data_IF_939907863918
#
_entry.id   IF_939907863918
#
_cell.length_a   1.000
_cell.length_b   1.000
_cell.length_c   1.000
_cell.angle_alpha   90.00
_cell.angle_beta   90.00
_cell.angle_gamma   90.00
#
_symmetry.space_group_name_H-M   'P 1'
#
loop_
_entity.id
_entity.type
_entity.pdbx_description
1 polymer ?
#
# COMPACT_ATOMS: atom_id res chain seq x y z
N UNK A 1 19.95 12.02 -16.28
CA UNK A 1 19.55 10.97 -16.63
C UNK A 1 17.87 11.00 -16.60
N UNK A 2 17.22 10.86 -17.58
CA UNK A 2 15.88 11.48 -17.57
C UNK A 2 14.52 10.40 -16.39
N UNK A 3 14.17 10.84 -15.54
CA UNK A 3 13.75 9.93 -14.52
C UNK A 3 12.78 9.18 -15.17
N UNK A 4 12.99 7.59 -14.89
CA UNK A 4 11.92 6.56 -15.42
C UNK A 4 10.93 7.01 -15.19
N UNK A 5 9.59 6.88 -15.89
CA UNK A 5 8.37 7.03 -15.58
C UNK A 5 7.98 5.44 -14.50
N UNK A 6 7.06 6.13 -13.67
CA UNK A 6 6.69 4.96 -12.92
C UNK A 6 5.54 4.23 -13.19
N UNK A 7 5.54 3.30 -13.34
CA UNK A 7 4.22 2.39 -13.73
C UNK A 7 3.35 1.96 -12.00
N UNK A 8 2.63 2.80 -12.62
CA UNK A 8 1.60 2.00 -10.96
C UNK A 8 0.44 1.53 -11.47
N UNK A 9 0.01 0.13 -10.77
CA UNK A 9 -1.37 -0.30 -10.99
C UNK A 9 -2.43 -0.07 -9.57
N UNK A 10 -3.48 0.67 -9.92
CA UNK A 10 -4.34 0.76 -8.62
C UNK A 10 -5.28 -0.37 -9.16
N UNK A 11 -5.17 -1.68 -8.29
CA UNK A 11 -6.23 -2.92 -7.94
C UNK A 11 -6.98 -2.64 -7.31
N UNK A 12 -8.67 -2.91 -7.62
CA UNK A 12 -9.77 -2.58 -6.50
C UNK A 12 -10.59 -3.82 -7.19
N UNK A 13 -10.56 -4.67 -5.91
CA UNK A 13 -11.75 -5.88 -5.99
C UNK A 13 -13.15 -5.44 -7.08
N UNK A 14 -13.39 -4.62 -6.88
CA UNK A 14 -14.49 -3.63 -7.63
C UNK A 14 -16.12 -4.07 -7.13
N UNK A 15 -16.25 -4.40 -6.32
CA UNK A 15 -17.40 -5.77 -6.04
C UNK A 15 -18.68 -4.36 -5.46
N UNK A 16 -18.14 -3.88 -4.50
CA UNK A 16 -19.08 -2.97 -4.01
C UNK A 16 -19.57 -1.87 -4.74
N UNK A 17 -19.35 -1.19 -5.36
CA UNK A 17 -19.10 -0.35 -6.59
C UNK A 17 -20.34 -1.32 -7.86
N UNK A 18 -19.99 -2.05 -7.93
CA UNK A 18 -21.19 -3.10 -8.89
C UNK A 18 -22.49 -3.36 -8.13
N UNK A 19 -22.50 -3.45 -6.54
CA UNK A 19 -23.77 -4.04 -6.22
C UNK A 19 -24.38 -3.17 -5.09
N UNK A 20 -23.38 -1.96 -4.70
CA UNK A 20 -24.12 -1.19 -4.04
C UNK A 20 -24.50 0.79 -4.48
N UNK A 21 -25.92 0.61 -4.53
CA UNK A 21 -25.46 2.44 -4.88
C UNK A 21 -25.09 3.33 -4.34
N UNK A 22 -25.41 3.01 -2.68
CA UNK A 22 -24.35 3.87 -2.32
C UNK A 22 -22.93 4.85 -2.38
N UNK A 23 -21.95 3.23 -2.36
CA UNK A 23 -21.00 3.12 -2.69
C UNK A 23 -20.46 3.88 -4.82
N UNK A 24 -21.25 3.76 -5.54
CA UNK A 24 -21.74 4.08 -6.62
C UNK A 24 -21.52 5.60 -6.51
N UNK A 25 -22.66 6.14 -5.53
CA UNK A 25 -22.74 7.70 -5.43
C UNK A 25 -21.80 8.03 -4.83
N UNK A 26 -20.45 7.38 -3.70
CA UNK A 26 -19.61 8.23 -3.43
C UNK A 26 -18.36 7.83 -4.35
N UNK A 27 -18.11 6.85 -5.23
CA UNK A 27 -17.32 6.65 -5.99
C UNK A 27 -17.75 6.11 -7.56
N UNK A 28 -18.39 7.49 -8.20
CA UNK A 28 -19.03 6.98 -9.47
C UNK A 28 -18.11 6.20 -10.72
N UNK A 29 -16.59 6.42 -10.55
CA UNK A 29 -15.94 6.04 -11.34
C UNK A 29 -14.78 4.77 -10.58
N UNK A 30 -15.24 4.56 -9.31
CA UNK A 30 -14.84 3.27 -8.91
C UNK A 30 -13.68 3.66 -7.71
N UNK A 31 -13.50 3.31 -6.72
CA UNK A 31 -12.48 3.74 -5.46
C UNK A 31 -11.04 3.96 -6.42
N UNK A 32 -10.50 2.99 -7.30
CA UNK A 32 -9.60 3.07 -7.81
C UNK A 32 -9.40 3.88 -9.21
N UNK A 33 -10.86 4.26 -9.37
CA UNK A 33 -10.30 5.60 -10.54
C UNK A 33 -10.32 6.82 -10.31
N UNK A 34 -11.08 6.70 -8.88
CA UNK A 34 -10.75 8.28 -8.17
C UNK A 34 -9.34 8.10 -7.31
N UNK A 35 -8.39 7.08 -7.22
CA UNK A 35 -6.92 7.16 -7.06
C UNK A 35 -6.41 7.30 -8.15
N UNK A 36 -6.65 6.94 -9.17
CA UNK A 36 -5.88 6.94 -10.81
C UNK A 36 -5.98 8.59 -10.79
N UNK A 37 -7.07 9.57 -10.60
CA UNK A 37 -7.13 11.01 -10.90
C UNK A 37 -6.39 11.36 -10.09
N UNK A 38 -6.54 11.24 -8.61
CA UNK A 38 -5.51 12.40 -8.01
C UNK A 38 -3.83 11.71 -8.57
N UNK A 39 -3.14 10.84 -8.37
CA UNK A 39 -2.37 9.85 -8.89
C UNK A 39 -1.29 10.89 -9.91
N UNK A 40 -2.77 11.08 -11.09
CA UNK A 40 -2.28 12.06 -12.11
C UNK A 40 -2.10 13.31 -12.37
N UNK A 41 -2.82 13.76 -10.95
CA UNK A 41 -3.15 15.39 -11.10
C UNK A 41 -1.75 15.39 -10.42
N UNK A 42 -1.19 14.68 -9.50
CA UNK A 42 -0.14 15.04 -8.40
C UNK A 42 1.49 14.67 -9.38
N UNK A 43 1.45 14.02 -10.21
CA UNK A 43 2.64 13.74 -10.91
C UNK A 43 2.25 13.37 -12.53
N UNK A 44 1.96 14.55 -13.38
CA UNK A 44 1.78 13.88 -14.94
C UNK A 44 2.74 12.15 -15.79
N UNK A 45 3.88 12.25 -14.81
CA UNK A 45 4.82 11.47 -15.43
C UNK A 45 4.58 9.76 -14.84
N UNK A 46 3.37 9.48 -13.70
CA UNK A 46 2.86 8.26 -13.52
C UNK A 46 1.93 7.63 -14.47
N UNK A 47 2.54 6.73 -14.87
CA UNK A 47 1.60 5.79 -15.87
C UNK A 47 0.78 4.56 -14.79
N UNK A 48 -0.60 5.23 -15.26
CA UNK A 48 -1.25 4.78 -13.89
C UNK A 48 -2.35 4.17 -14.64
N UNK A 49 -1.93 2.61 -14.93
CA UNK A 49 -3.21 1.60 -14.57
C UNK A 49 -4.53 0.81 -13.80
N UNK A 50 -5.28 1.18 -14.14
CA UNK A 50 -6.91 0.38 -13.44
C UNK A 50 -6.55 -0.96 -14.10
N UNK A 51 -6.78 -1.96 -12.86
CA UNK A 51 -7.10 -3.35 -12.89
C UNK A 51 -8.04 -3.62 -11.76
N UNK A 52 -8.77 -5.15 -12.03
CA UNK A 52 -9.65 -5.53 -11.18
C UNK A 52 -9.84 -6.78 -11.00
N UNK A 53 -10.67 -7.40 -10.29
CA UNK A 53 -10.66 -8.82 -9.97
C UNK A 53 -11.50 -9.69 -11.47
N UNK A 54 -12.62 -8.84 -11.52
CA UNK A 54 -13.20 -9.81 -12.97
C UNK A 54 -12.86 -9.67 -14.20
N UNK A 55 -11.70 -8.64 -14.34
CA UNK A 55 -10.81 -8.43 -15.49
C UNK A 55 -10.08 -9.75 -15.95
N UNK A 56 -9.78 -10.06 -17.20
CA UNK A 56 -8.66 -11.40 -17.22
C UNK A 56 -7.37 -11.47 -16.66
N UNK A 57 -7.30 -12.44 -16.11
CA UNK A 57 -6.22 -12.68 -15.33
C UNK A 57 -6.32 -11.71 -14.34
N UNK A 58 -7.38 -11.54 -13.36
CA UNK A 58 -8.11 -10.46 -12.66
C UNK A 58 -7.04 -9.26 -12.39
N UNK A 59 -6.71 -9.19 -13.84
CA UNK A 59 -6.04 -7.28 -14.33
C UNK A 59 -4.61 -7.37 -13.98
N UNK A 60 -3.97 -8.25 -13.90
CA UNK A 60 -2.49 -8.39 -13.75
C UNK A 60 -1.87 -9.82 -14.19
N UNK A 61 -2.09 -9.75 -15.83
CA UNK A 61 -1.39 -10.75 -16.57
C UNK A 61 -0.13 -10.59 -16.09
N UNK A 62 0.55 -11.82 -16.47
CA UNK A 62 2.12 -11.18 -15.89
C UNK A 62 2.98 -10.04 -17.10
N UNK A 63 2.71 -10.27 -18.02
CA UNK A 63 3.38 -8.73 -18.83
C UNK A 63 3.02 -7.28 -17.78
N UNK A 64 1.67 -7.56 -17.69
CA UNK A 64 1.54 -6.05 -16.42
C UNK A 64 2.02 -6.26 -15.51
N UNK A 65 2.34 -7.48 -14.79
CA UNK A 65 2.67 -7.65 -13.42
C UNK A 65 4.12 -7.22 -13.75
N UNK A 66 4.61 -7.59 -14.41
CA UNK A 66 6.41 -7.91 -15.11
C UNK A 66 7.14 -5.81 -15.10
N UNK A 67 5.87 -5.42 -15.64
CA UNK A 67 6.68 -3.89 -15.66
C UNK A 67 5.76 -3.28 -14.67
N UNK A 68 5.13 -3.37 -13.52
CA UNK A 68 4.38 -2.38 -12.08
C UNK A 68 5.78 -2.17 -11.35
N UNK A 69 5.59 -1.14 -11.31
CA UNK A 69 6.74 -0.60 -10.21
C UNK A 69 6.18 -0.81 -8.80
N UNK A 70 4.83 0.25 -8.90
CA UNK A 70 4.12 0.16 -7.37
C UNK A 70 2.54 -0.55 -8.13
N UNK A 71 2.09 -1.42 -6.69
CA UNK A 71 0.91 -2.01 -6.57
C UNK A 71 0.29 -1.50 -5.67
N UNK A 72 -0.99 -1.05 -6.03
CA UNK A 72 -1.90 -0.10 -5.05
C UNK A 72 -3.21 -1.63 -5.03
N UNK A 73 -3.51 -1.94 -3.63
CA UNK A 73 -4.43 -2.69 -3.93
C UNK A 73 -5.61 -2.60 -2.51
N UNK A 74 -7.00 -2.95 -3.63
CA UNK A 74 -7.64 -2.71 -2.16
C UNK A 74 -8.91 -3.45 -2.45
N UNK A 75 -9.48 -4.20 -1.36
CA UNK A 75 -10.54 -5.61 -1.35
C UNK A 75 -11.04 -5.13 -0.35
N UNK A 76 -12.00 -6.07 -0.41
CA UNK A 76 -13.04 -6.22 0.93
C UNK A 76 -13.86 -7.35 1.16
N UNK A 77 -14.67 -7.94 0.46
CA UNK A 77 -15.72 -9.16 0.19
C UNK A 77 -15.31 -10.29 -0.29
N UNK A 78 -14.27 -10.02 -0.95
CA UNK A 78 -14.17 -11.35 -2.33
C UNK A 78 -12.49 -11.60 -2.24
N UNK A 79 -11.98 -11.36 -1.09
CA UNK A 79 -10.58 -11.93 -0.92
C UNK A 79 -10.09 -13.19 -1.14
N UNK A 80 -11.20 -14.00 -1.20
CA UNK A 80 -10.95 -15.94 -1.17
C UNK A 80 -10.37 -15.90 -2.65
N UNK A 81 -11.36 -14.98 -3.52
CA UNK A 81 -11.57 -15.32 -5.20
C UNK A 81 -10.20 -15.18 -5.76
N UNK A 82 -9.40 -14.57 -5.11
CA UNK A 82 -8.13 -13.87 -5.83
C UNK A 82 -7.10 -15.37 -5.73
N UNK A 83 -6.88 -15.27 -6.89
CA UNK A 83 -6.30 -16.98 -7.45
C UNK A 83 -4.60 -17.04 -6.36
N UNK A 84 -4.15 -17.90 -5.64
CA UNK A 84 -2.96 -18.30 -4.96
C UNK A 84 -1.98 -18.18 -6.08
N UNK A 85 -1.70 -18.31 -7.28
CA UNK A 85 -0.35 -18.12 -7.75
C UNK A 85 -0.37 -16.41 -8.38
N UNK A 86 -1.19 -16.02 -9.03
CA UNK A 86 -0.90 -14.54 -8.98
C UNK A 86 -0.47 -13.83 -7.27
N UNK A 87 -1.34 -14.38 -6.31
CA UNK A 87 -0.65 -14.04 -5.00
C UNK A 87 0.82 -14.15 -4.55
N UNK A 88 1.58 -15.38 -4.87
CA UNK A 88 2.75 -15.51 -5.28
C UNK A 88 3.58 -15.15 -5.94
N UNK A 89 2.89 -14.74 -7.10
CA UNK A 89 4.09 -13.89 -7.94
C UNK A 89 3.91 -12.59 -7.62
N UNK A 90 2.92 -11.97 -7.10
CA UNK A 90 3.06 -10.16 -6.34
C UNK A 90 4.12 -10.35 -4.93
N UNK A 91 4.11 -11.30 -4.32
CA UNK A 91 5.03 -11.77 -3.15
C UNK A 91 6.47 -11.22 -3.36
N UNK A 92 6.42 -12.56 -4.93
CA UNK A 92 8.04 -12.55 -4.91
C UNK A 92 8.62 -11.16 -5.93
N UNK A 93 7.75 -10.38 -6.35
CA UNK A 93 8.02 -9.38 -6.93
C UNK A 93 8.34 -8.21 -6.08
N UNK A 94 7.97 -8.63 -4.76
CA UNK A 94 7.91 -7.06 -4.18
C UNK A 94 9.21 -7.62 -3.03
N UNK A 95 9.55 -9.25 -2.95
CA UNK A 95 10.58 -9.80 -2.01
C UNK A 95 12.07 -9.22 -3.04
N UNK A 96 11.89 -9.79 -4.05
CA UNK A 96 13.48 -9.00 -5.00
C UNK A 96 12.98 -7.55 -5.15
N UNK A 97 12.19 -6.63 -4.50
CA UNK A 97 12.54 -5.16 -4.45
C UNK A 97 12.20 -4.78 -5.96
N UNK A 98 11.38 -5.63 -6.60
CA UNK A 98 10.97 -5.10 -8.50
C UNK A 98 9.89 -4.59 -8.01
N UNK A 99 9.00 -4.49 -6.95
CA UNK A 99 7.82 -3.98 -7.18
C UNK A 99 7.21 -3.20 -5.41
N UNK A 100 7.02 -2.15 -5.47
CA UNK A 100 6.26 -2.12 -3.99
C UNK A 100 4.84 -2.03 -4.16
N UNK A 101 4.25 -2.39 -2.34
CA UNK A 101 2.99 -2.64 -2.22
C UNK A 101 2.27 -1.51 -1.33
N UNK A 102 1.34 -1.03 -1.29
CA UNK A 102 0.34 -0.63 -0.60
C UNK A 102 -1.15 -1.07 -0.29
N UNK A 103 -1.45 -1.20 0.34
CA UNK A 103 -2.01 -1.90 1.32
C UNK A 103 -3.17 -0.95 1.68
N UNK A 104 -4.52 -0.97 1.15
CA UNK A 104 -5.63 0.25 1.51
C UNK A 104 -6.63 -0.45 2.48
N UNK A 105 -7.06 0.06 3.28
CA UNK A 105 -8.18 -0.22 4.09
C UNK A 105 -8.23 -2.09 4.72
N UNK A 106 -9.48 -2.67 4.44
CA UNK A 106 -9.79 -3.48 4.66
C UNK A 106 -9.00 -4.69 3.52
N UNK A 107 -7.78 -4.30 2.85
CA UNK A 107 -6.97 -4.99 2.23
C UNK A 107 -6.21 -5.72 3.10
N UNK A 108 -5.99 -5.12 4.27
CA UNK A 108 -5.15 -6.34 5.15
C UNK A 108 -5.70 -7.47 5.29
N UNK A 109 -6.98 -7.87 5.51
CA UNK A 109 -7.44 -9.19 5.16
C UNK A 109 -7.17 -10.20 3.70
N UNK A 110 -6.81 -9.38 2.84
CA UNK A 110 -6.35 -10.00 1.78
C UNK A 110 -5.37 -11.14 1.69
N UNK A 111 -5.21 -12.06 0.62
CA UNK A 111 -4.26 -13.19 0.77
C UNK A 111 -2.84 -12.42 0.15
N UNK A 112 -2.94 -11.40 -0.20
CA UNK A 112 -1.38 -10.59 -1.22
C UNK A 112 -1.10 -9.68 0.71
N UNK A 113 -1.58 -9.14 1.44
CA UNK A 113 -1.22 -8.65 2.40
C UNK A 113 -0.48 -9.94 3.54
N UNK A 114 -1.50 -10.85 3.58
CA UNK A 114 -0.98 -11.93 4.73
C UNK A 114 -0.03 -12.33 4.17
N UNK A 115 0.51 -12.79 2.83
CA UNK A 115 1.25 -13.21 2.27
C UNK A 115 2.99 -13.09 2.50
N UNK A 116 2.76 -11.42 1.91
CA UNK A 116 3.68 -10.76 2.10
C UNK A 116 4.41 -10.29 3.18
N UNK A 117 3.35 -9.92 4.41
CA UNK A 117 3.84 -9.65 5.56
C UNK A 117 4.02 -10.64 6.23
N UNK A 118 3.52 -11.35 6.58
CA UNK A 118 3.27 -12.84 7.17
C UNK A 118 2.69 -12.64 8.25
N UNK A 119 1.60 -12.64 7.87
CA UNK A 119 0.70 -12.54 9.29
C UNK A 119 -1.01 -13.00 9.22
N UNK A 120 -2.06 -13.33 10.02
CA UNK A 120 -3.62 -13.54 9.71
C UNK A 120 -4.02 -12.59 9.49
N UNK A 121 -3.87 -10.84 9.53
CA UNK A 121 -3.96 -9.48 9.27
C UNK A 121 -5.56 -9.77 10.02
N UNK A 122 -6.24 -10.12 11.10
CA UNK A 122 -7.39 -9.44 11.71
C UNK A 122 -7.47 -8.53 12.54
N UNK A 123 -8.23 -8.21 13.22
CA UNK A 123 -8.25 -6.41 14.13
C UNK A 123 -9.85 -6.62 14.02
N UNK A 124 -10.09 -5.68 15.06
CA UNK A 124 -11.22 -5.49 16.01
C UNK A 124 -11.95 -4.16 15.17
N UNK A 125 -12.83 -4.01 14.62
CA UNK A 125 -13.88 -3.14 13.61
C UNK A 125 -15.00 -3.17 14.17
N UNK A 126 -15.51 -1.30 14.01
CA UNK A 126 -17.11 -1.58 14.55
C UNK A 126 -17.63 -0.30 13.03
N UNK A 127 -18.38 0.67 13.34
CA UNK A 127 -19.19 1.48 12.98
C UNK A 127 -18.42 2.67 12.47
N UNK A 128 -18.88 3.36 11.11
CA UNK A 128 -18.56 4.82 11.19
C UNK A 128 -18.26 5.81 12.13
N UNK A 129 -17.41 6.60 12.10
CA UNK A 129 -17.07 7.50 13.06
C UNK A 129 -16.28 8.47 13.20
N UNK A 130 -16.05 9.69 13.94
CA UNK A 130 -14.80 10.55 13.87
C UNK A 130 -13.61 10.03 13.91
N UNK A 131 -12.32 10.23 13.74
CA UNK A 131 -10.95 10.17 13.75
C UNK A 131 -10.33 11.02 13.51
N UNK A 132 -9.21 10.90 14.45
CA UNK A 132 -8.36 11.64 14.11
C UNK A 132 -6.83 11.29 13.77
N UNK A 133 -6.55 11.27 13.09
CA UNK A 133 -5.21 10.99 12.47
C UNK A 133 -4.15 11.51 12.36
N UNK A 134 -3.19 11.04 13.10
CA UNK A 134 -1.90 11.15 13.86
C UNK A 134 -0.93 11.36 12.96
N UNK A 135 0.03 12.34 13.00
CA UNK A 135 1.68 11.87 12.22
C UNK A 135 2.40 11.97 13.48
N UNK A 136 2.97 10.58 13.26
CA UNK A 136 3.48 10.36 14.13
C UNK A 136 4.89 10.26 13.51
N UNK A 137 5.57 10.12 12.71
CA UNK A 137 6.58 10.22 12.02
C UNK A 137 6.76 11.45 11.08
N UNK A 138 6.75 12.36 11.14
CA UNK A 138 6.72 14.12 10.48
C UNK A 138 8.02 13.91 9.63
N UNK A 139 8.82 13.13 9.90
CA UNK A 139 10.54 13.47 8.76
C UNK A 139 10.24 11.79 7.61
N UNK A 140 8.97 11.51 7.52
CA UNK A 140 9.10 10.35 7.05
C UNK A 140 8.96 10.96 5.88
N UNK A 141 8.83 10.59 4.73
CA UNK A 141 9.02 10.92 3.19
C UNK A 141 7.04 10.81 2.97
N UNK A 142 6.65 9.54 3.53
CA UNK A 142 5.38 9.60 3.26
C UNK A 142 4.35 10.49 4.41
N UNK A 143 5.09 11.02 5.18
CA UNK A 143 4.39 12.20 5.84
C UNK A 143 4.65 13.31 5.68
N UNK A 144 5.23 13.68 4.17
CA UNK A 144 5.75 14.91 4.11
C UNK A 144 4.55 15.57 3.26
N UNK A 145 4.19 17.12 3.61
CA UNK A 145 2.99 17.72 3.67
C UNK A 145 1.91 17.64 4.39
N UNK A 146 2.13 16.83 5.36
CA UNK A 146 0.82 16.57 6.24
C UNK A 146 1.10 16.98 7.55
N UNK A 147 0.37 18.07 8.40
CA UNK A 147 0.24 18.75 9.38
C UNK A 147 0.24 17.64 10.57
N UNK A 148 0.38 17.49 11.76
CA UNK A 148 0.42 16.90 13.01
C UNK A 148 -0.78 16.11 13.12
N UNK A 149 -1.77 16.38 12.99
CA UNK A 149 -2.98 15.94 13.24
C UNK A 149 -4.36 16.02 11.54
N UNK A 150 -5.03 15.32 11.68
CA UNK A 150 -6.23 15.79 10.65
C UNK A 150 -7.29 14.78 10.66
N UNK A 151 -8.48 15.56 10.99
CA UNK A 151 -10.09 14.52 11.19
C UNK A 151 -10.34 13.77 9.45
N UNK A 152 -11.07 12.29 9.82
CA UNK A 152 -11.63 11.87 9.26
C UNK A 152 -13.09 11.45 9.63
N UNK A 153 -13.87 10.88 8.72
CA UNK A 153 -15.09 10.12 9.31
C UNK A 153 -14.82 8.72 8.39
N UNK A 154 -14.49 7.41 9.18
CA UNK A 154 -13.85 6.75 8.98
C UNK A 154 -14.66 5.04 9.69
N UNK A 155 -14.64 4.06 8.84
CA UNK A 155 -14.85 3.06 9.66
C UNK A 155 -13.94 2.47 10.98
N UNK A 156 -14.33 2.26 12.04
CA UNK A 156 -14.19 1.79 13.30
C UNK A 156 -12.42 0.86 12.96
N UNK A 157 -11.54 0.89 13.51
CA UNK A 157 -10.32 -0.18 13.55
C UNK A 157 -9.86 -0.20 14.62
N UNK A 158 -9.63 -0.98 15.70
CA UNK A 158 -9.05 -0.62 16.37
C UNK A 158 -7.80 -2.30 17.40
N UNK A 159 -7.17 -1.44 18.18
CA UNK A 159 -6.25 -2.39 18.61
C UNK A 159 -7.04 -3.90 19.25
N UNK A 160 -6.03 -4.87 19.28
CA UNK A 160 -4.95 -5.33 18.58
C UNK A 160 -5.27 -5.67 17.24
N UNK A 161 -4.52 -5.15 16.68
CA UNK A 161 -4.67 -5.52 15.12
C UNK A 161 -3.27 -6.52 14.79
N UNK A 162 -3.48 -7.89 14.44
CA UNK A 162 -2.27 -9.18 14.94
C UNK A 162 -1.69 -9.20 13.20
N UNK A 163 -0.78 -7.86 13.80
CA UNK A 163 0.31 -7.78 12.40
C UNK A 163 1.89 -7.78 13.02
N UNK A 164 2.78 -8.13 12.75
CA UNK A 164 4.28 -7.94 13.00
C UNK A 164 4.69 -6.51 13.32
N UNK A 165 5.38 -6.14 14.05
CA UNK A 165 5.53 -4.67 14.95
C UNK A 165 6.40 -4.38 13.41
N UNK A 166 5.71 -3.34 12.79
CA UNK A 166 5.98 -2.83 11.57
C UNK A 166 7.40 -1.86 11.97
N UNK A 167 8.29 -2.41 10.72
CA UNK A 167 9.57 -1.31 10.73
C UNK A 167 9.53 0.40 10.75
N UNK A 168 8.37 0.95 10.56
CA UNK A 168 8.17 2.18 10.96
C UNK A 168 6.60 2.54 11.27
N UNK A 169 6.56 2.68 12.17
CA UNK A 169 4.68 3.61 12.61
C UNK A 169 4.73 4.94 12.13
N UNK A 170 4.04 5.37 11.06
CA UNK A 170 4.36 7.03 10.68
C UNK A 170 2.64 7.25 10.76
N UNK A 171 1.25 6.53 10.90
CA UNK A 171 0.51 6.98 11.36
C UNK A 171 -0.24 6.10 12.49
N UNK A 172 -1.31 6.85 13.23
CA UNK A 172 -1.95 6.44 14.39
C UNK A 172 -3.36 7.03 14.29
N UNK A 173 -4.59 6.37 14.06
CA UNK A 173 -5.95 6.26 14.20
C UNK A 173 -6.35 6.89 16.08
N UNK A 174 -7.35 7.90 16.51
CA UNK A 174 -7.80 8.05 17.49
C UNK A 174 -9.22 7.87 17.46
N UNK A 175 -9.85 7.31 17.62
CA UNK A 175 -11.84 7.34 17.29
C UNK A 175 -12.18 7.68 18.33
N UNK A 176 -13.53 8.36 18.30
CA UNK A 176 -14.47 9.29 18.76
C UNK A 176 -14.85 8.18 20.18
N UNK A 177 -14.94 6.91 20.01
CA UNK A 177 -15.59 6.27 21.01
C UNK A 177 -13.99 6.04 22.36
N UNK A 178 -12.87 6.54 21.77
CA UNK A 178 -11.26 6.47 22.92
C UNK A 178 -10.77 5.33 22.04
N UNK A 179 -10.69 4.76 20.74
CA UNK A 179 -10.12 3.43 20.32
C UNK A 179 -9.11 4.02 19.80
N UNK A 180 -8.16 3.55 19.69
CA UNK A 180 -6.92 3.57 18.82
C UNK A 180 -6.39 2.63 18.07
N UNK A 181 -6.05 2.81 16.84
CA UNK A 181 -5.20 2.06 16.02
C UNK A 181 -4.00 2.38 15.08
N UNK A 182 -3.34 1.44 15.14
CA UNK A 182 -1.86 1.74 13.70
C UNK A 182 -2.17 1.96 12.78
N UNK A 183 -2.36 3.02 12.04
CA UNK A 183 -3.50 3.65 10.83
C UNK A 183 -2.20 3.06 9.54
N UNK A 184 -0.92 3.49 9.57
CA UNK A 184 -0.14 3.86 8.26
C UNK A 184 1.11 2.48 9.01
N UNK A 185 1.37 2.03 8.92
CA UNK A 185 2.71 0.66 8.70
C UNK A 185 3.73 0.87 7.65
N UNK A 186 4.82 0.95 7.73
CA UNK A 186 5.78 0.27 6.55
C UNK A 186 6.37 -0.78 7.07
N UNK A 187 6.66 -1.53 6.50
CA UNK A 187 7.00 -2.83 6.31
C UNK A 187 8.20 -3.18 4.90
N UNK A 188 9.45 -3.41 5.54
CA UNK A 188 10.48 -3.63 4.60
C UNK A 188 10.52 -5.46 4.35
N UNK A 189 9.94 -5.93 3.30
CA UNK A 189 9.88 -7.48 3.16
C UNK A 189 10.70 -7.64 1.64
N UNK A 190 12.31 -8.54 2.25
CA UNK A 190 13.37 -8.96 1.20
C UNK A 190 13.63 -7.52 0.85
N UNK A 191 13.74 -7.26 -0.35
CA UNK A 191 13.92 -5.81 -0.72
C UNK A 191 13.27 -5.01 -0.95
N UNK A 192 11.83 -5.42 -1.17
CA UNK A 192 10.80 -4.51 -1.06
C UNK A 192 10.25 -3.35 0.07
N UNK A 193 9.35 -2.98 -0.27
CA UNK A 193 8.55 -2.09 0.65
C UNK A 193 7.10 -2.38 0.66
N UNK A 194 6.21 -2.10 2.02
CA UNK A 194 5.21 -2.50 1.96
C UNK A 194 4.53 -1.21 2.53
N UNK A 195 3.50 -0.38 1.99
CA UNK A 195 2.97 0.48 2.96
C UNK A 195 1.07 0.07 3.35
N UNK A 196 0.74 -0.40 4.52
CA UNK A 196 -1.02 -0.26 4.98
C UNK A 196 -0.73 0.88 5.29
N UNK A 197 -2.02 1.26 5.17
CA UNK A 197 -3.13 2.15 4.93
C UNK A 197 -4.51 2.17 5.56
N UNK A 198 -4.81 2.67 6.70
CA UNK A 198 -6.05 2.24 7.14
C UNK A 198 -7.68 2.85 6.36
N UNK A 199 -6.99 4.13 6.33
CA UNK A 199 -8.43 4.98 5.59
C UNK A 199 -9.31 4.33 4.19
N UNK A 200 -10.48 4.53 4.00
CA UNK A 200 -11.04 4.18 2.44
C UNK A 200 -11.76 3.07 2.55
N UNK A 201 -12.48 2.88 3.96
CA UNK A 201 -14.15 2.38 3.78
C UNK A 201 -15.19 2.74 2.81
N UNK A 202 -15.40 1.77 1.96
CA UNK A 202 -16.79 2.67 0.78
C UNK A 202 -17.68 3.11 0.11
N UNK A 203 -17.88 3.47 1.97
CA UNK A 203 -19.25 4.00 2.32
C UNK A 203 -18.66 5.49 2.82
N UNK A 204 -17.26 5.64 3.37
CA UNK A 204 -16.61 7.26 3.64
C UNK A 204 -16.56 7.41 2.80
N UNK A 205 -15.78 8.82 2.79
CA UNK A 205 -15.17 9.78 1.48
C UNK A 205 -13.78 9.87 1.95
N UNK A 206 -13.07 9.07 2.58
CA UNK A 206 -11.80 9.34 2.87
C UNK A 206 -10.51 9.64 2.08
N UNK A 207 -10.90 8.64 0.49
CA UNK A 207 -10.43 9.46 -0.35
C UNK A 207 -10.54 10.53 -1.28
N UNK A 208 -11.35 11.04 -0.82
CA UNK A 208 -11.88 12.93 -0.70
C UNK A 208 -10.70 13.68 -0.18
N UNK A 209 -10.25 13.12 0.61
CA UNK A 209 -9.33 14.41 1.80
C UNK A 209 -8.35 14.31 1.39
N UNK A 210 -7.61 15.64 1.09
CA UNK A 210 -6.56 16.08 0.39
C UNK A 210 -5.03 15.74 1.37
N UNK A 211 -5.29 14.70 2.70
CA UNK A 211 -3.96 14.55 3.19
C UNK A 211 -4.20 13.01 2.79
N UNK A 212 -5.19 12.39 2.81
CA UNK A 212 -5.08 10.89 2.58
C UNK A 212 -4.82 10.92 0.94
N UNK A 213 -5.04 11.86 0.01
CA UNK A 213 -4.63 11.80 -1.51
C UNK A 213 -3.10 11.90 -1.01
N UNK A 214 -2.71 12.91 -0.01
CA UNK A 214 -1.07 13.26 -0.37
C UNK A 214 -0.27 12.19 0.09
N UNK A 215 -0.76 11.53 1.37
CA UNK A 215 -0.23 10.72 1.82
C UNK A 215 0.03 9.40 0.49
N UNK A 216 -1.44 8.92 0.19
CA UNK A 216 -0.97 8.01 -1.27
C UNK A 216 -0.54 8.36 -1.94
N UNK A 217 -0.52 9.52 -2.56
CA UNK A 217 0.71 10.03 -3.72
C UNK A 217 2.47 9.59 -3.24
N UNK A 218 2.51 10.07 -1.65
CA UNK A 218 4.13 10.08 -1.29
C UNK A 218 4.29 9.02 -1.05
N UNK A 219 3.56 7.47 -0.79
CA UNK A 219 3.68 6.23 -0.63
C UNK A 219 3.68 5.80 -1.85
N UNK A 220 3.62 6.31 -3.17
CA UNK A 220 3.50 5.82 -4.39
C UNK A 220 5.16 5.72 -4.34
N UNK A 221 5.73 7.31 -4.08
CA UNK A 221 6.73 7.72 -4.71
C UNK A 221 7.85 6.71 -3.79
N UNK A 222 7.62 6.58 -2.25
CA UNK A 222 8.34 6.37 -1.26
C UNK A 222 8.45 4.74 -1.27
N UNK A 223 7.67 3.69 -2.05
CA UNK A 223 7.31 2.49 -2.35
C UNK A 223 8.23 2.12 -3.57
N UNK A 224 8.01 3.00 -4.60
CA UNK A 224 8.68 3.09 -5.59
C UNK A 224 10.12 1.39 -5.66
N UNK A 225 10.46 1.05 -6.46
CA UNK A 225 11.83 0.38 -6.64
C UNK A 225 13.36 1.30 -6.46
N UNK A 226 13.99 1.35 -5.68
CA UNK A 226 15.28 1.87 -5.59
C UNK A 226 16.45 1.20 -7.00
N UNK A 227 16.73 1.98 -7.26
CA UNK A 227 18.15 1.54 -8.84
C UNK A 227 19.21 1.63 -8.05
N UNK A 228 18.98 0.33 -6.74
CA UNK A 228 20.33 0.29 -5.92
C UNK A 228 20.78 -0.85 -6.51
N UNK A 229 21.45 -0.93 -7.68
CA UNK A 229 22.01 -1.60 -8.40
C UNK A 229 22.61 -3.27 -7.77
N UNK A 230 21.85 -3.97 -6.95
CA UNK A 230 22.35 -5.31 -6.83
C UNK A 230 21.13 -5.99 -7.65
N UNK A 231 20.94 -6.74 -8.23
CA UNK A 231 19.89 -7.39 -8.41
C UNK A 231 20.07 -8.82 -7.64
N UNK A 232 18.92 -8.98 -6.83
CA UNK A 232 19.56 -9.88 -5.60
C UNK A 232 18.79 -11.67 -6.58
N UNK A 233 19.09 -11.47 -8.10
CA UNK A 233 18.77 -12.27 -8.85
C UNK A 233 20.74 -13.07 -9.40
N UNK A 234 21.36 -12.19 -8.88
CA UNK A 234 23.15 -12.04 -9.36
C UNK A 234 23.71 -12.94 -7.79
N UNK A 235 22.79 -12.74 -6.94
CA UNK A 235 23.13 -12.95 -5.44
C UNK A 235 24.28 -11.23 -4.86
N UNK A 236 24.19 -11.80 -3.90
CA UNK A 236 25.09 -10.35 -3.10
C UNK A 236 26.55 -10.78 -3.41
N UNK A 237 27.12 -9.94 -4.09
CA UNK A 237 28.71 -9.60 -4.21
C UNK A 237 29.18 -9.76 -2.75
N UNK A 238 29.73 -11.06 -2.70
CA UNK A 238 30.93 -11.26 -1.17
C UNK A 238 31.79 -10.39 -1.51
N UNK A 239 31.98 -8.85 -0.51
CA UNK A 239 33.09 -8.29 -0.60
C UNK A 239 34.16 -8.89 0.22
N UNK A 240 35.20 -9.58 -0.21
CA UNK A 240 36.42 -10.00 0.71
C UNK A 240 37.23 -8.72 0.88
N UNK A 241 36.95 -8.65 1.84
CA UNK A 241 38.11 -7.23 2.53
C UNK A 241 39.83 -8.28 2.52
N UNK A 242 40.46 -7.85 2.01
CA UNK A 242 41.84 -8.02 2.18
C UNK A 242 42.45 -7.17 3.59
N UNK A 243 42.44 -7.97 4.55
CA UNK A 243 43.20 -7.18 5.94
C UNK A 243 44.91 -6.34 5.12
N UNK A 244 45.01 -5.31 5.93
CA UNK A 244 45.78 -4.51 4.91
C UNK A 244 47.50 -4.88 5.93
N UNK A 245 48.47 -5.74 4.78
CA UNK A 245 49.73 -6.25 5.63
C UNK A 245 50.14 -5.62 7.31
N UNK A 246 49.43 -4.90 7.46
CA UNK A 246 50.02 -4.06 8.98
C UNK A 246 49.45 -4.77 9.66
N UNK A 247 48.87 -6.02 9.91
CA UNK A 247 48.29 -6.85 10.96
C UNK A 247 48.88 -8.23 10.85
N UNK A 248 49.26 -8.60 9.93
CA UNK A 248 50.16 -9.60 9.29
C UNK A 248 51.83 -9.66 10.07
N UNK A 249 51.35 -9.84 11.67
CA UNK A 249 52.98 -9.85 12.86
C UNK A 249 52.13 -10.51 13.23
#
# INVERSE_FOLDING_TARGET
MSAKNLNVVVWNEYRHEKLEEACRNIYPDGIHGLIKSFLEADDASLNVRLAALDDPDQGLPDEVLNETDVLLWWGHMAHHEVDDGLVERIRQRVYMGKMGLIVLHSGHHSKVFKQVVGTNGNLSWGRDQNEIMWNLLPAHPIAAGIPDHFNLFEELYCEPFYVPQPDELVFGGWFEDGFIFRAGLCYYRGAGKVFYFQPGHEFCRSYYNPYVQRIICNAVKWAAPNDIGYPIENGCPCIQYKLSDKFEQ
#
